data_IF_196589076841
#
_entry.id   IF_196589076841
#
_cell.length_a   1.000
_cell.length_b   1.000
_cell.length_c   1.000
_cell.angle_alpha   90.00
_cell.angle_beta   90.00
_cell.angle_gamma   90.00
#
_symmetry.space_group_name_H-M   'P 1'
#
loop_
_entity.id
_entity.type
_entity.pdbx_description
1 polymer ?
#
# COMPACT_ATOMS: atom_id res chain seq x y z
N UNK A 1 -53.30 0.62 -46.61
CA UNK A 1 -52.99 0.24 -45.41
C UNK A 1 -51.14 0.28 -45.04
N UNK A 2 -50.41 0.51 -44.94
CA UNK A 2 -48.95 0.73 -45.26
C UNK A 2 -48.40 -0.19 -44.15
N UNK A 3 -47.25 -1.11 -45.06
CA UNK A 3 -46.68 -2.25 -44.54
C UNK A 3 -45.87 -1.82 -43.98
N UNK A 4 -45.34 -0.25 -43.82
CA UNK A 4 -43.48 0.11 -43.62
C UNK A 4 -44.14 0.65 -41.71
N UNK A 5 -45.02 0.15 -41.22
CA UNK A 5 -45.77 0.43 -39.93
C UNK A 5 -45.03 -0.61 -38.83
N UNK A 6 -44.64 -2.10 -39.45
CA UNK A 6 -44.40 -3.07 -38.48
C UNK A 6 -43.07 -3.41 -38.60
N UNK A 7 -42.30 -3.03 -39.13
CA UNK A 7 -40.73 -2.73 -39.68
C UNK A 7 -40.04 -2.81 -38.09
N UNK A 8 -40.89 -1.31 -38.07
CA UNK A 8 -39.86 -0.38 -36.80
C UNK A 8 -40.59 -0.79 -35.34
N UNK A 9 -41.46 -1.72 -35.13
CA UNK A 9 -41.34 -2.15 -34.12
C UNK A 9 -40.39 -3.54 -32.99
N UNK A 10 -39.93 -3.71 -34.44
CA UNK A 10 -39.12 -5.11 -34.00
C UNK A 10 -37.76 -5.37 -33.41
N UNK A 11 -37.38 -3.79 -34.34
CA UNK A 11 -35.75 -3.27 -34.02
C UNK A 11 -35.42 -2.56 -32.75
N UNK A 12 -36.30 -2.56 -31.97
CA UNK A 12 -36.56 -1.50 -30.75
C UNK A 12 -36.27 -2.68 -29.53
N UNK A 13 -36.78 -3.62 -29.73
CA UNK A 13 -36.55 -4.32 -28.45
C UNK A 13 -35.11 -5.15 -28.49
N UNK A 14 -34.22 -5.08 -29.21
CA UNK A 14 -32.92 -5.60 -28.82
C UNK A 14 -31.44 -5.00 -28.09
N UNK A 15 -31.95 -3.82 -27.55
CA UNK A 15 -30.88 -2.58 -26.94
C UNK A 15 -31.11 -2.69 -25.38
N UNK A 16 -31.58 -3.42 -24.33
CA UNK A 16 -31.54 -3.17 -23.67
C UNK A 16 -30.97 -4.44 -23.05
N UNK A 17 -30.00 -5.20 -23.41
CA UNK A 17 -28.81 -5.85 -22.28
C UNK A 17 -27.87 -4.72 -22.16
N UNK A 18 -28.65 -3.61 -21.02
CA UNK A 18 -27.20 -3.02 -20.54
C UNK A 18 -26.61 -4.25 -19.16
N UNK A 19 -25.63 -4.92 -19.41
CA UNK A 19 -24.84 -5.78 -18.72
C UNK A 19 -24.91 -4.84 -17.21
N UNK A 20 -25.33 -5.17 -16.53
CA UNK A 20 -25.51 -5.06 -14.75
C UNK A 20 -24.09 -5.26 -14.74
N UNK A 21 -23.11 -4.84 -15.25
CA UNK A 21 -21.37 -5.05 -14.75
C UNK A 21 -22.06 -5.13 -12.84
N UNK A 22 -21.73 -6.26 -12.47
CA UNK A 22 -22.28 -6.40 -10.79
C UNK A 22 -20.46 -5.78 -10.52
N UNK A 23 -20.85 -4.58 -9.94
CA UNK A 23 -19.53 -4.33 -9.38
C UNK A 23 -18.97 -4.95 -8.21
N UNK A 24 -17.45 -5.57 -9.39
CA UNK A 24 -16.96 -6.61 -8.58
C UNK A 24 -16.98 -6.10 -6.43
N UNK A 25 -17.74 -6.33 -5.62
CA UNK A 25 -17.53 -5.94 -4.26
C UNK A 25 -15.94 -5.77 -4.03
N UNK A 26 -15.44 -5.09 -3.44
CA UNK A 26 -14.71 -4.95 -2.66
C UNK A 26 -14.21 -6.48 -2.09
N UNK A 27 -13.01 -6.74 -2.27
CA UNK A 27 -12.59 -8.02 -1.77
C UNK A 27 -11.98 -7.75 -0.30
N UNK A 28 -12.35 -7.78 0.56
CA UNK A 28 -11.88 -7.60 2.53
C UNK A 28 -11.28 -8.45 2.82
N UNK A 29 -10.73 -9.55 2.37
CA UNK A 29 -10.24 -10.28 2.98
C UNK A 29 -8.90 -10.16 2.76
N UNK A 30 -8.24 -10.21 4.26
CA UNK A 30 -6.65 -10.65 4.40
C UNK A 30 -5.99 -11.70 3.40
N UNK A 31 -4.70 -10.93 2.72
CA UNK A 31 -4.01 -11.72 2.37
C UNK A 31 -2.40 -11.73 2.88
N UNK A 32 -2.16 -12.72 2.50
CA UNK A 32 -0.52 -13.18 3.06
C UNK A 32 0.25 -11.85 2.43
N UNK A 33 1.15 -12.01 3.19
CA UNK A 33 2.23 -11.22 3.13
C UNK A 33 3.62 -11.37 3.51
N UNK A 34 4.98 -11.31 3.10
CA UNK A 34 6.27 -11.43 3.65
C UNK A 34 6.73 -10.26 4.23
N UNK A 35 7.28 -10.07 5.11
CA UNK A 35 7.94 -9.60 6.14
C UNK A 35 9.00 -10.06 7.16
N UNK A 36 9.60 -8.43 7.54
CA UNK A 36 10.13 -8.83 8.72
C UNK A 36 9.93 -7.98 9.94
N UNK A 37 10.22 -7.98 11.58
CA UNK A 37 9.81 -7.33 12.16
C UNK A 37 11.36 -6.96 13.78
N UNK A 38 11.58 -5.91 13.48
CA UNK A 38 12.04 -5.94 15.12
C UNK A 38 11.57 -4.96 16.32
N UNK A 39 11.67 -5.88 17.51
CA UNK A 39 11.26 -5.47 18.89
C UNK A 39 12.36 -4.72 19.48
N UNK A 40 11.76 -3.52 19.73
CA UNK A 40 12.95 -2.60 20.15
C UNK A 40 12.88 -1.86 21.14
N UNK A 41 13.58 -1.34 22.66
CA UNK A 41 13.65 -0.47 22.75
C UNK A 41 14.70 1.00 22.67
N UNK A 42 14.58 2.09 23.24
CA UNK A 42 15.38 2.99 22.66
C UNK A 42 14.73 4.35 21.62
N UNK A 43 15.60 4.14 20.40
CA UNK A 43 15.12 4.53 18.88
C UNK A 43 15.55 4.05 18.12
N UNK A 44 15.13 4.14 16.78
CA UNK A 44 15.35 2.91 15.61
C UNK A 44 17.15 2.80 15.38
N UNK A 45 17.12 4.00 15.50
CA UNK A 45 19.02 4.25 15.17
C UNK A 45 19.58 4.21 16.24
N UNK A 46 19.28 3.75 17.39
CA UNK A 46 20.20 3.90 18.93
C UNK A 46 19.27 2.27 19.39
N UNK A 47 18.94 1.16 19.15
CA UNK A 47 18.01 0.53 19.34
C UNK A 47 18.61 -0.64 20.43
N UNK A 48 17.84 -0.60 21.44
CA UNK A 48 18.62 -1.29 22.74
C UNK A 48 17.21 -2.48 22.89
N UNK A 49 17.86 -3.11 23.94
CA UNK A 49 17.02 -4.66 24.30
C UNK A 49 15.44 -3.84 25.13
N UNK A 50 14.02 -4.31 24.78
CA UNK A 50 13.49 -4.02 24.96
C UNK A 50 12.69 -4.18 26.51
N UNK A 51 12.72 -3.16 27.02
CA UNK A 51 11.51 -2.94 28.93
C UNK A 51 10.33 -3.46 28.58
N UNK A 52 10.28 -3.18 30.17
CA UNK A 52 8.49 -2.86 30.65
C UNK A 52 8.05 -1.53 30.09
N UNK A 53 8.31 -0.27 30.42
CA UNK A 53 8.19 1.16 29.85
C UNK A 53 8.46 1.10 28.68
N UNK A 54 9.07 0.61 27.88
CA UNK A 54 10.03 0.72 26.87
C UNK A 54 10.14 0.07 25.78
N UNK A 55 8.93 -0.36 25.15
CA UNK A 55 9.01 -1.42 23.86
C UNK A 55 7.75 -1.03 22.83
N UNK A 56 8.53 -0.88 21.49
CA UNK A 56 8.17 -0.72 20.10
C UNK A 56 8.75 -2.47 19.23
N UNK A 57 8.03 -1.27 18.32
CA UNK A 57 7.84 -2.67 17.09
C UNK A 57 8.47 -1.67 15.78
N UNK A 58 9.05 -2.36 15.01
CA UNK A 58 9.46 -1.88 13.59
C UNK A 58 8.90 -3.27 12.60
N UNK A 59 8.11 -2.82 11.52
CA UNK A 59 7.89 -3.52 10.56
C UNK A 59 7.73 -3.54 9.41
N UNK A 60 8.78 -4.06 8.79
CA UNK A 60 9.62 -4.06 6.84
C UNK A 60 8.59 -5.03 6.31
N UNK A 61 7.47 -4.42 5.26
CA UNK A 61 7.01 -5.44 4.40
C UNK A 61 7.68 -5.37 2.85
N UNK A 62 7.93 -6.21 2.03
CA UNK A 62 8.19 -6.46 1.21
C UNK A 62 7.32 -7.29 -0.13
N UNK A 63 7.68 -7.14 -1.03
CA UNK A 63 6.30 -7.61 -2.23
C UNK A 63 5.71 -6.96 -2.72
N UNK A 64 4.35 -7.87 -3.18
CA UNK A 64 3.40 -7.22 -4.00
C UNK A 64 2.89 -5.70 -2.77
N UNK A 65 2.68 -6.14 -1.64
CA UNK A 65 1.85 -5.03 -0.85
C UNK A 65 2.87 -3.96 -0.67
N UNK A 66 3.74 -4.21 -0.62
CA UNK A 66 5.21 -2.95 -0.42
C UNK A 66 4.98 -2.04 -1.77
N UNK A 67 5.06 -2.60 -2.72
CA UNK A 67 4.65 -2.29 -4.02
C UNK A 67 3.39 -1.42 -4.15
N UNK A 68 2.65 -1.76 -3.61
CA UNK A 68 1.03 -1.42 -3.99
C UNK A 68 1.13 -0.07 -2.71
N UNK A 69 1.72 -0.41 -2.08
CA UNK A 69 2.15 0.63 -0.88
C UNK A 69 2.43 1.89 -1.46
N UNK A 70 3.79 1.98 -1.97
CA UNK A 70 4.96 2.68 -2.79
C UNK A 70 3.99 4.03 -3.69
N UNK A 71 3.68 2.64 -4.76
CA UNK A 71 2.78 3.44 -5.95
C UNK A 71 1.54 4.39 -5.22
N UNK A 72 0.66 3.91 -4.06
CA UNK A 72 -0.18 4.79 -3.75
C UNK A 72 0.88 5.83 -2.88
N UNK A 73 1.71 5.78 -2.80
CA UNK A 73 2.26 7.09 -1.82
C UNK A 73 2.93 8.24 -2.55
N UNK A 74 2.61 8.75 -4.11
CA UNK A 74 3.21 9.80 -4.88
C UNK A 74 2.91 10.68 -4.35
N UNK A 75 4.17 12.48 -4.82
CA UNK A 75 5.34 12.07 -4.96
C UNK A 75 6.62 11.46 -4.47
N UNK A 76 7.42 10.92 -5.12
CA UNK A 76 9.18 10.73 -4.37
C UNK A 76 9.62 11.84 -3.42
N UNK A 77 10.18 11.36 -2.39
CA UNK A 77 11.15 12.56 -1.86
C UNK A 77 11.81 12.91 -2.55
N UNK A 78 12.23 14.72 -2.23
CA UNK A 78 13.36 15.30 -2.66
C UNK A 78 14.35 15.13 -2.40
N UNK A 79 14.88 14.60 -1.14
CA UNK A 79 15.92 13.88 -0.65
C UNK A 79 15.56 12.70 0.23
N UNK A 80 16.80 11.89 -0.65
CA UNK A 80 16.90 10.50 0.05
C UNK A 80 17.54 10.32 1.09
N UNK A 81 17.38 8.96 1.41
CA UNK A 81 18.65 8.46 2.83
C UNK A 81 19.92 8.36 1.59
N UNK A 82 19.92 7.93 0.90
CA UNK A 82 21.36 7.73 -0.29
C UNK A 82 20.98 8.54 -1.94
N UNK A 83 22.36 8.38 -1.84
CA UNK A 83 22.04 8.94 -3.67
C UNK A 83 22.63 8.07 -4.88
N UNK A 84 22.34 6.58 -4.29
CA UNK A 84 22.25 5.92 -5.39
C UNK A 84 21.47 5.79 -6.35
N UNK A 85 21.90 5.65 -7.76
CA UNK A 85 20.97 6.07 -9.15
C UNK A 85 19.62 5.05 -9.13
N UNK A 86 18.46 5.82 -9.20
CA UNK A 86 17.73 4.88 -9.51
C UNK A 86 17.02 4.49 -7.95
N UNK A 87 17.32 4.68 -6.87
CA UNK A 87 16.78 4.83 -5.76
C UNK A 87 15.62 5.98 -5.40
N UNK A 88 14.79 5.57 -5.30
CA UNK A 88 13.19 5.95 -5.07
C UNK A 88 12.83 5.98 -3.62
N UNK A 89 12.12 6.87 -3.03
CA UNK A 89 11.94 7.04 -1.22
C UNK A 89 10.41 7.94 -1.49
N UNK A 90 9.93 7.03 -0.53
CA UNK A 90 8.24 8.34 -0.19
C UNK A 90 8.28 7.94 0.97
N UNK A 91 7.44 9.54 1.93
CA UNK A 91 7.11 9.36 3.06
C UNK A 91 5.53 9.63 3.29
N UNK A 92 4.98 9.30 3.74
CA UNK A 92 3.66 9.30 4.44
C UNK A 92 3.57 9.51 5.64
N UNK A 93 3.02 10.42 6.92
CA UNK A 93 3.25 10.30 8.38
C UNK A 93 4.62 9.22 8.39
N UNK A 94 4.20 8.33 8.65
CA UNK A 94 5.05 7.58 10.06
C UNK A 94 5.52 6.13 9.24
N UNK A 95 5.03 6.24 7.52
CA UNK A 95 5.03 5.38 6.98
C UNK A 95 6.42 5.39 5.65
N UNK A 96 7.21 5.01 5.42
CA UNK A 96 8.61 5.40 4.40
C UNK A 96 8.43 4.26 3.88
N UNK A 97 8.60 4.35 2.54
CA UNK A 97 8.61 3.27 1.38
C UNK A 97 9.77 3.57 0.61
N UNK A 98 10.67 2.67 -0.15
CA UNK A 98 11.74 2.34 -0.49
C UNK A 98 11.71 1.73 -2.06
N UNK A 99 12.36 1.85 -3.18
CA UNK A 99 12.59 1.53 -4.18
C UNK A 99 13.78 1.11 -4.52
N UNK A 100 14.60 0.02 -4.69
CA UNK A 100 15.84 -0.07 -4.95
C UNK A 100 16.01 -1.40 -6.32
N UNK A 101 17.34 -0.95 -6.90
CA UNK A 101 17.32 -1.77 -8.19
C UNK A 101 17.39 -3.61 -7.81
N UNK A 102 18.39 -3.43 -6.79
CA UNK A 102 18.81 -4.87 -6.42
C UNK A 102 17.69 -5.25 -5.63
N UNK A 103 17.13 -4.56 -4.40
CA UNK A 103 16.31 -5.20 -3.51
C UNK A 103 14.58 -4.92 -3.62
N UNK A 104 14.46 -4.25 -5.08
CA UNK A 104 12.78 -4.19 -4.92
C UNK A 104 12.28 -3.15 -3.95
N UNK A 105 11.05 -3.37 -4.01
CA UNK A 105 10.43 -2.33 -3.30
C UNK A 105 10.36 -2.70 -1.51
N UNK A 106 10.02 -2.19 -0.77
CA UNK A 106 10.03 -2.34 0.82
C UNK A 106 9.23 -0.90 1.71
N UNK A 107 8.63 -1.42 2.52
CA UNK A 107 7.64 -0.32 2.91
C UNK A 107 8.02 -0.44 4.86
N UNK A 108 8.21 0.29 5.77
CA UNK A 108 9.31 0.31 6.92
C UNK A 108 7.52 1.30 7.72
N UNK A 109 7.16 0.57 8.81
CA UNK A 109 6.47 1.66 9.86
C UNK A 109 6.09 0.83 11.04
N UNK A 110 5.87 1.52 12.13
CA UNK A 110 6.35 1.18 13.70
C UNK A 110 4.89 1.44 14.77
N UNK A 111 4.96 0.59 16.07
CA UNK A 111 4.03 1.10 16.81
C UNK A 111 5.47 1.11 18.41
N UNK A 112 4.90 2.13 18.83
CA UNK A 112 4.87 2.30 20.40
C UNK A 112 4.17 1.51 20.73
N UNK A 113 4.43 0.15 21.32
CA UNK A 113 3.67 -0.95 21.76
C UNK A 113 3.08 -0.45 23.17
N UNK A 114 3.25 0.36 24.26
CA UNK A 114 2.62 1.33 25.52
C UNK A 114 1.41 1.98 25.11
N UNK A 115 1.67 2.63 24.18
CA UNK A 115 0.61 3.73 23.90
C UNK A 115 -0.20 3.60 22.36
N UNK A 116 0.13 2.67 21.89
CA UNK A 116 -0.38 2.21 20.53
C UNK A 116 -0.05 3.21 19.18
N UNK A 117 0.59 3.84 19.77
CA UNK A 117 1.24 5.64 18.79
C UNK A 117 1.69 4.93 17.85
N UNK A 118 1.57 5.33 16.45
CA UNK A 118 2.37 5.04 14.95
C UNK A 118 3.65 5.74 15.14
N UNK A 119 4.50 4.81 14.98
CA UNK A 119 6.04 5.80 14.42
C UNK A 119 6.67 4.95 13.64
N UNK A 120 7.63 6.52 13.05
CA UNK A 120 8.34 5.55 12.08
C UNK A 120 9.18 3.66 11.71
N UNK A 121 9.49 3.34 11.34
CA UNK A 121 9.44 1.59 11.10
C UNK A 121 11.46 1.52 10.20
N UNK A 122 11.76 3.03 10.20
CA UNK A 122 12.85 3.03 9.80
C UNK A 122 13.56 4.15 9.98
N UNK A 123 15.47 4.74 10.22
CA UNK A 123 15.95 5.57 10.03
C UNK A 123 16.51 5.90 9.17
N UNK A 124 16.90 6.83 8.13
CA UNK A 124 18.38 7.31 7.79
C UNK A 124 19.06 7.62 9.16
#
# INVERSE_FOLDING_TARGET
MNKSAAVVAIALAFTTYAQAESKKSWDSTFRLLKGEYLIYGGTLGEAQQPTGNDRKVSLKVTGQVAKDMFDSMYPDEKVTCTDVEGYRERRKGEVFCTYDRQDGYACYFGFDLRTGRSIGGASC
#
